data_IF_846708694197
#
_entry.id   IF_846708694197
#
_cell.length_a   1.000
_cell.length_b   1.000
_cell.length_c   1.000
_cell.angle_alpha   90.00
_cell.angle_beta   90.00
_cell.angle_gamma   90.00
#
_symmetry.space_group_name_H-M   'P 1'
#
loop_
_entity.id
_entity.type
_entity.pdbx_description
1 polymer ?
#
# COMPACT_ATOMS: atom_id res chain seq x y z
N UNK A 1 -4.07 41.67 -0.62
CA UNK A 1 -3.42 41.42 -1.32
C UNK A 1 -3.53 39.35 -1.65
N UNK A 2 -4.28 38.82 -2.39
CA UNK A 2 -5.10 37.52 -2.47
C UNK A 2 -4.23 36.42 -2.88
N UNK A 3 -3.43 37.05 -3.47
CA UNK A 3 -2.41 35.86 -4.20
C UNK A 3 -1.02 35.17 -2.80
N UNK A 4 -0.52 35.75 -2.13
CA UNK A 4 -0.01 35.16 -1.25
C UNK A 4 -1.18 34.26 -0.03
N UNK A 5 -2.18 34.56 -0.22
CA UNK A 5 -2.49 33.43 0.47
C UNK A 5 -2.75 32.03 0.20
N UNK A 6 -3.06 31.46 -1.40
CA UNK A 6 -3.10 30.43 -2.22
C UNK A 6 -1.68 30.12 -1.33
N UNK A 7 -0.85 30.75 -1.29
CA UNK A 7 0.83 30.25 -1.77
C UNK A 7 1.23 29.27 -0.14
N UNK A 8 0.34 30.52 0.83
CA UNK A 8 0.57 29.43 2.08
C UNK A 8 -0.50 28.41 2.46
N UNK A 9 -1.37 28.67 2.39
CA UNK A 9 -2.76 27.58 2.01
C UNK A 9 -2.17 26.23 1.22
N UNK A 10 -1.74 26.04 -0.09
CA UNK A 10 -1.66 25.21 -0.48
C UNK A 10 -0.36 24.53 0.05
N UNK A 11 0.83 25.57 0.66
CA UNK A 11 2.01 24.43 1.43
C UNK A 11 1.12 24.06 3.16
N UNK A 12 0.28 24.53 3.05
CA UNK A 12 -0.45 24.17 4.62
C UNK A 12 -0.98 22.50 4.86
N UNK A 13 -1.51 22.69 3.40
CA UNK A 13 -2.96 21.46 3.20
C UNK A 13 -1.51 20.35 2.74
N UNK A 14 -0.28 20.77 2.11
CA UNK A 14 0.48 19.37 1.96
C UNK A 14 1.32 19.27 3.19
N UNK A 15 1.66 19.96 3.79
CA UNK A 15 2.02 19.74 4.87
C UNK A 15 0.89 18.89 6.26
N UNK A 16 -0.34 19.69 6.23
CA UNK A 16 -1.20 18.52 6.89
C UNK A 16 -1.33 17.32 5.96
N UNK A 17 -1.28 17.36 4.70
CA UNK A 17 -1.68 16.05 3.96
C UNK A 17 -0.62 14.77 4.34
N UNK A 18 1.23 15.13 4.66
CA UNK A 18 1.84 14.66 5.09
C UNK A 18 2.21 14.23 6.39
N UNK A 19 1.52 15.06 7.30
CA UNK A 19 0.96 14.52 8.91
C UNK A 19 -0.14 13.67 9.25
N UNK A 20 -1.35 13.48 7.76
CA UNK A 20 -2.30 12.93 8.15
C UNK A 20 -1.99 11.59 7.81
N UNK A 21 -1.32 11.52 6.77
CA UNK A 21 -0.74 10.19 6.13
C UNK A 21 0.42 9.63 7.35
N UNK A 22 1.03 10.36 8.32
CA UNK A 22 2.32 9.64 9.46
C UNK A 22 1.61 9.09 10.15
N UNK A 23 0.03 9.99 10.43
CA UNK A 23 -0.91 9.41 11.62
C UNK A 23 -1.41 8.26 11.33
N UNK A 24 -2.29 8.46 9.79
CA UNK A 24 -2.69 7.10 9.59
C UNK A 24 -1.63 5.59 10.21
N UNK A 25 -0.65 5.87 9.54
CA UNK A 25 0.67 4.73 9.57
C UNK A 25 0.66 4.10 11.03
N UNK A 26 0.98 5.39 11.96
CA UNK A 26 0.87 5.15 13.34
C UNK A 26 -0.32 4.82 14.15
N UNK A 27 -1.50 4.77 13.46
CA UNK A 27 -3.05 4.47 13.79
C UNK A 27 -3.12 2.73 13.38
N UNK A 28 -2.60 2.64 11.87
CA UNK A 28 -2.64 1.30 11.70
C UNK A 28 -1.24 0.40 12.13
N UNK A 29 -0.23 0.94 12.87
CA UNK A 29 1.11 0.11 13.19
C UNK A 29 0.83 -0.32 14.85
N UNK A 30 -0.75 0.09 15.36
CA UNK A 30 -1.37 0.12 16.74
C UNK A 30 -0.91 1.02 17.35
N UNK A 31 -0.04 1.92 17.23
CA UNK A 31 0.27 2.69 18.50
C UNK A 31 -0.47 3.97 18.94
N UNK A 32 -1.86 4.00 17.91
CA UNK A 32 -2.59 5.41 18.35
C UNK A 32 -3.82 4.72 18.06
N UNK A 33 -4.77 4.91 18.88
CA UNK A 33 -6.41 4.10 19.20
C UNK A 33 -7.34 5.52 18.57
N UNK A 34 -7.10 6.58 18.04
CA UNK A 34 -8.12 7.49 17.75
C UNK A 34 -7.49 7.53 15.85
N UNK A 35 -8.82 7.78 15.02
CA UNK A 35 -8.62 7.99 14.14
C UNK A 35 -8.14 9.68 13.88
N UNK A 36 -7.45 10.23 12.81
CA UNK A 36 -7.18 11.25 12.52
C UNK A 36 -7.93 12.19 12.10
N UNK A 37 -9.57 12.10 12.49
CA UNK A 37 -11.02 12.63 12.28
C UNK A 37 -10.58 14.27 11.84
N UNK A 38 -9.41 15.27 12.97
CA UNK A 38 -9.54 16.05 13.03
C UNK A 38 -8.97 16.82 11.61
N UNK A 39 -7.52 16.67 11.30
CA UNK A 39 -6.59 16.72 10.41
C UNK A 39 -7.28 16.36 8.90
N UNK A 40 -8.18 15.59 8.78
CA UNK A 40 -9.57 15.62 7.78
C UNK A 40 -10.11 15.91 7.81
N UNK A 41 -10.80 16.90 8.59
CA UNK A 41 -11.91 17.66 8.13
C UNK A 41 -11.11 18.62 8.04
N UNK A 42 -10.37 19.41 9.19
CA UNK A 42 -9.56 20.24 7.96
C UNK A 42 -9.00 20.74 6.63
N UNK A 43 -8.79 19.63 6.56
CA UNK A 43 -8.50 19.60 5.09
C UNK A 43 -9.56 19.46 4.01
N UNK A 44 -10.39 18.84 4.23
CA UNK A 44 -11.97 18.29 3.41
C UNK A 44 -12.87 20.17 3.12
N UNK A 45 -12.10 20.74 4.76
CA UNK A 45 -12.90 22.55 4.55
C UNK A 45 -11.96 23.04 3.49
N UNK A 46 -10.77 23.16 3.81
CA UNK A 46 -9.98 23.95 2.95
C UNK A 46 -10.01 23.71 1.13
N UNK A 47 -9.87 22.52 0.84
CA UNK A 47 -10.47 21.37 -0.47
C UNK A 47 -11.59 22.00 -1.00
N UNK A 48 -12.81 21.84 -0.15
CA UNK A 48 -13.96 22.84 -0.33
C UNK A 48 -13.89 24.30 -1.26
N UNK A 49 -13.24 24.70 -0.07
CA UNK A 49 -13.34 26.46 0.12
C UNK A 49 -13.02 26.83 -1.64
N UNK A 50 -11.44 25.78 -1.82
CA UNK A 50 -10.66 26.12 -2.85
C UNK A 50 -11.24 25.69 -4.21
N UNK A 51 -11.99 24.89 -4.09
CA UNK A 51 -12.77 23.97 -5.24
C UNK A 51 -13.43 24.79 -5.31
N UNK A 52 -14.57 25.49 -4.69
CA UNK A 52 -15.68 26.24 -5.03
C UNK A 52 -15.41 27.95 -5.55
N UNK A 53 -13.79 28.13 -4.98
CA UNK A 53 -13.67 29.66 -5.43
C UNK A 53 -12.75 29.19 -6.69
N UNK A 54 -12.88 29.98 -8.01
CA UNK A 54 -12.17 29.76 -9.19
C UNK A 54 -11.21 30.46 -8.96
N UNK A 55 -9.88 29.25 -9.20
CA UNK A 55 -8.52 30.16 -9.12
C UNK A 55 -8.51 31.19 -10.66
N UNK A 56 -8.13 32.13 -10.72
CA UNK A 56 -7.88 33.16 -11.86
C UNK A 56 -6.67 32.88 -12.41
N UNK A 57 -5.57 31.79 -11.95
CA UNK A 57 -4.06 31.24 -12.63
C UNK A 57 -3.98 29.99 -12.76
N UNK A 58 -3.84 29.77 -14.31
CA UNK A 58 -3.43 28.23 -14.61
C UNK A 58 -2.66 27.23 -13.66
N UNK A 59 -1.65 27.89 -13.38
CA UNK A 59 -0.70 27.46 -12.26
C UNK A 59 -1.22 27.19 -10.81
N UNK A 60 -2.48 27.90 -10.59
CA UNK A 60 -2.22 27.73 -9.02
C UNK A 60 -3.55 26.56 -9.02
N UNK A 61 -4.63 26.93 -10.16
CA UNK A 61 -5.31 25.74 -10.54
C UNK A 61 -4.98 24.00 -10.69
N UNK A 62 -3.65 24.11 -11.27
CA UNK A 62 -2.90 23.21 -11.80
C UNK A 62 -2.48 22.51 -10.17
N UNK A 63 -1.65 23.24 -9.59
CA UNK A 63 -0.67 22.89 -8.23
C UNK A 63 -1.67 22.73 -7.30
N UNK A 64 -3.51 22.70 -7.01
CA UNK A 64 -4.42 22.30 -6.47
C UNK A 64 -5.38 21.51 -6.63
N UNK A 65 -5.17 20.99 -8.34
CA UNK A 65 -5.69 19.61 -9.11
C UNK A 65 -4.92 18.74 -8.70
N UNK A 66 -3.41 19.05 -8.65
CA UNK A 66 -2.68 18.09 -8.14
C UNK A 66 -2.55 17.54 -6.88
N UNK A 67 -2.94 18.12 -5.48
CA UNK A 67 -3.01 18.39 -4.80
C UNK A 67 -4.16 17.53 -4.51
N UNK A 68 -5.62 18.03 -4.41
CA UNK A 68 -6.88 17.08 -4.89
C UNK A 68 -6.78 15.56 -5.47
N UNK A 69 -6.21 15.47 -6.32
CA UNK A 69 -5.55 13.80 -7.03
C UNK A 69 -5.15 13.26 -5.49
N UNK A 70 -4.55 14.17 -4.84
CA UNK A 70 -3.07 12.85 -3.91
C UNK A 70 -3.84 12.80 -3.18
N UNK A 71 -5.42 13.75 -2.45
CA UNK A 71 -5.44 13.79 -1.59
C UNK A 71 -7.12 12.42 -1.23
N UNK A 72 -7.44 12.98 -2.61
CA UNK A 72 -8.76 11.87 -3.33
C UNK A 72 -8.16 10.43 -3.32
N UNK A 73 -6.86 10.11 -3.61
CA UNK A 73 -6.08 8.81 -3.58
C UNK A 73 -6.16 8.26 -2.22
N UNK A 74 -5.42 8.71 -1.38
CA UNK A 74 -5.32 8.85 0.04
C UNK A 74 -6.71 8.68 0.87
N UNK A 75 -8.25 9.38 0.64
CA UNK A 75 -9.01 8.81 1.19
C UNK A 75 -9.18 7.99 0.34
N UNK A 76 -9.37 7.27 -0.46
CA UNK A 76 -9.93 5.85 -0.62
C UNK A 76 -8.48 5.16 -0.21
N UNK A 77 -7.86 5.14 -0.01
CA UNK A 77 -6.66 4.38 0.34
C UNK A 77 -7.24 4.09 2.04
N UNK A 78 -7.73 5.19 2.74
CA UNK A 78 -8.27 5.00 3.94
C UNK A 78 -9.20 4.14 4.13
N UNK A 79 -10.57 4.64 3.09
CA UNK A 79 -11.36 3.95 3.14
C UNK A 79 -11.46 2.28 3.34
N UNK A 80 -10.34 1.87 2.34
CA UNK A 80 -10.42 0.44 1.79
C UNK A 80 -10.04 -0.05 3.29
N UNK A 81 -8.44 0.63 3.99
CA UNK A 81 -8.23 -0.17 4.97
C UNK A 81 -8.83 0.31 6.44
N UNK A 82 -9.98 0.83 6.67
CA UNK A 82 -11.06 0.84 7.83
C UNK A 82 -11.67 -0.37 7.25
N UNK A 83 -12.58 -0.45 6.20
CA UNK A 83 -13.35 -1.54 5.62
C UNK A 83 -12.34 -2.74 5.96
N UNK A 84 -11.39 -3.17 5.82
CA UNK A 84 -10.46 -4.25 5.98
C UNK A 84 -10.18 -4.62 7.19
N UNK A 85 -10.75 -3.66 8.11
CA UNK A 85 -10.36 -3.08 9.94
C UNK A 85 -11.56 -4.18 9.99
N UNK A 86 -12.35 -3.72 10.10
CA UNK A 86 -14.18 -4.51 10.28
C UNK A 86 -14.22 -5.41 9.87
N UNK A 87 -13.98 -6.03 8.85
CA UNK A 87 -13.64 -7.40 8.04
C UNK A 87 -12.93 -8.50 9.42
N UNK A 88 -12.17 -7.86 9.99
CA UNK A 88 -11.23 -8.75 11.05
C UNK A 88 -10.11 -9.59 10.12
N UNK A 89 -10.02 -9.04 9.00
CA UNK A 89 -8.61 -10.00 8.09
C UNK A 89 -7.31 -9.35 8.24
N UNK A 90 -7.52 -8.28 8.40
CA UNK A 90 -5.88 -7.08 8.63
C UNK A 90 -5.77 -6.38 9.83
N UNK A 91 -5.06 -6.87 10.69
CA UNK A 91 -4.08 -5.96 11.85
C UNK A 91 -3.25 -4.89 11.17
N UNK A 92 -2.66 -5.37 9.87
CA UNK A 92 -1.42 -4.28 9.38
C UNK A 92 -1.32 -4.40 7.67
N UNK A 93 -1.74 -3.44 7.41
CA UNK A 93 -1.60 -2.95 5.94
C UNK A 93 -0.14 -3.17 4.98
N UNK A 94 0.76 -3.04 5.85
CA UNK A 94 2.33 -3.50 5.36
C UNK A 94 2.18 -5.32 5.23
N UNK A 95 1.34 -5.66 6.21
CA UNK A 95 1.92 -7.29 6.11
C UNK A 95 0.53 -7.41 5.30
N UNK A 96 -0.59 -6.93 4.89
CA UNK A 96 -1.39 -7.15 3.29
C UNK A 96 -0.72 -7.28 2.17
N UNK A 97 0.43 -6.04 2.29
CA UNK A 97 1.00 -5.90 0.49
C UNK A 97 1.97 -7.06 0.82
N UNK A 98 2.87 -7.01 1.83
CA UNK A 98 3.74 -8.02 2.11
C UNK A 98 3.35 -9.47 1.25
N UNK A 99 2.01 -9.98 2.58
CA UNK A 99 1.25 -11.07 1.93
C UNK A 99 0.85 -11.26 0.58
N UNK A 100 0.60 -10.26 0.02
CA UNK A 100 -0.22 -10.20 -1.49
C UNK A 100 0.76 -10.03 -2.14
N UNK A 101 1.96 -9.80 -2.14
CA UNK A 101 3.29 -9.98 -2.54
C UNK A 101 3.32 -11.15 -2.77
N UNK A 102 4.26 -11.92 -1.25
CA UNK A 102 3.72 -12.96 -0.78
C UNK A 102 3.51 -14.27 -1.67
N UNK A 103 2.55 -14.08 -1.48
CA UNK A 103 1.25 -15.17 -2.33
C UNK A 103 1.24 -15.29 -3.78
N UNK A 104 1.38 -13.78 -4.50
CA UNK A 104 1.75 -13.57 -5.95
C UNK A 104 3.38 -14.46 -6.43
N UNK A 105 4.07 -14.45 -5.45
CA UNK A 105 5.13 -14.72 -5.65
C UNK A 105 5.10 -16.53 -5.59
N UNK A 106 4.31 -16.83 -4.30
CA UNK A 106 3.72 -18.45 -4.21
C UNK A 106 2.97 -18.87 -5.54
N UNK A 107 2.25 -17.71 -5.59
CA UNK A 107 1.15 -18.36 -6.97
C UNK A 107 2.19 -18.65 -8.61
N UNK A 108 2.68 -17.69 -8.71
CA UNK A 108 4.75 -17.78 -9.54
C UNK A 108 5.03 -18.96 -9.60
N UNK A 109 5.61 -19.53 -7.81
CA UNK A 109 6.22 -20.53 -8.03
C UNK A 109 5.35 -21.98 -7.80
N UNK A 110 3.89 -22.03 -8.02
CA UNK A 110 3.05 -22.92 -7.95
C UNK A 110 2.74 -23.41 -9.06
N UNK A 111 2.71 -22.17 -10.34
CA UNK A 111 1.88 -22.21 -11.38
C UNK A 111 3.46 -22.33 -12.12
N UNK A 112 4.69 -22.25 -11.51
CA UNK A 112 5.88 -22.88 -12.23
C UNK A 112 6.32 -24.50 -12.00
N UNK A 113 5.70 -24.79 -11.29
CA UNK A 113 6.11 -26.67 -10.78
C UNK A 113 5.38 -27.10 -11.58
N UNK A 114 6.32 -28.09 -12.53
CA UNK A 114 5.97 -29.34 -12.89
C UNK A 114 5.15 -30.12 -11.65
N UNK A 115 4.04 -30.88 -11.76
CA UNK A 115 3.56 -31.84 -10.88
C UNK A 115 4.40 -33.22 -11.14
N UNK A 116 5.53 -33.50 -10.83
CA UNK A 116 6.17 -34.74 -10.69
C UNK A 116 5.12 -35.41 -9.53
N UNK A 117 4.64 -36.44 -9.98
CA UNK A 117 3.95 -37.31 -9.19
C UNK A 117 4.68 -38.06 -8.89
N UNK A 118 4.42 -38.16 -7.43
CA UNK A 118 4.63 -39.26 -6.43
C UNK A 118 5.79 -40.44 -6.78
N UNK A 119 6.55 -40.58 -5.63
CA UNK A 119 7.38 -41.48 -5.60
C UNK A 119 6.77 -42.84 -5.10
N UNK A 120 7.04 -43.71 -5.76
CA UNK A 120 6.77 -45.51 -5.21
C UNK A 120 7.94 -46.52 -5.09
N UNK A 121 8.07 -47.34 -4.40
CA UNK A 121 9.37 -47.24 -3.62
C UNK A 121 10.44 -48.20 -3.53
N UNK A 122 11.36 -48.02 -2.81
CA UNK A 122 12.67 -49.16 -2.18
C UNK A 122 13.20 -50.08 -3.62
N UNK A 123 14.18 -50.41 -3.98
CA UNK A 123 15.01 -51.36 -3.79
C UNK A 123 16.33 -51.17 -3.65
N UNK A 124 17.12 -51.99 -2.64
CA UNK A 124 18.78 -51.68 -1.80
C UNK A 124 19.13 -52.04 -3.08
N UNK A 125 20.63 -51.91 -3.09
CA UNK A 125 21.79 -51.96 -3.71
C UNK A 125 22.47 -53.49 -3.75
N UNK A 126 22.25 -54.42 -4.97
CA UNK A 126 23.25 -55.04 -4.98
C UNK A 126 24.98 -54.91 -5.35
N UNK A 127 25.32 -55.80 -4.07
CA UNK A 127 26.88 -55.60 -4.61
C UNK A 127 27.84 -55.48 -5.55
N UNK A 128 28.96 -54.99 -5.00
CA UNK A 128 30.04 -55.07 -6.57
C UNK A 128 30.66 -56.06 -6.44
N UNK A 129 31.53 -56.97 -7.64
CA UNK A 129 32.41 -57.74 -7.20
C UNK A 129 32.95 -57.90 -9.15
N UNK A 130 34.14 -58.77 -9.87
CA UNK A 130 35.11 -57.83 -10.08
C UNK A 130 35.93 -57.89 -10.82
N UNK A 131 37.07 -57.29 -11.14
CA UNK A 131 37.53 -56.95 -12.24
C UNK A 131 37.99 -58.59 -12.84
N UNK A 132 38.30 -58.63 -14.48
CA UNK A 132 39.34 -59.53 -15.24
C UNK A 132 39.52 -59.12 -16.27
N UNK A 133 40.39 -58.00 -16.49
CA UNK A 133 41.71 -58.10 -17.76
C UNK A 133 41.43 -58.92 -18.80
N UNK A 134 42.12 -58.16 -20.23
CA UNK A 134 42.13 -58.76 -21.47
C UNK A 134 43.35 -59.57 -21.93
N UNK A 135 43.48 -60.47 -22.52
CA UNK A 135 44.10 -60.02 -23.66
C UNK A 135 43.13 -59.65 -24.80
#
# INVERSE_FOLDING_TARGET
MPEMDFERDIQRMQALLNTLKHEYDLYFAGSRRDPPRKEQKELDALVKTYGNTNLPRLAQQFRFTAFSGSYAVLCEQWNKWMRAREDGLVQDPRLLASVRRAKRELQELERGRPLSPASGPEQPPPVPAPARRAP
#
